data_IF_043857952578
#
_entry.id   IF_043857952578
#
_cell.length_a   1.000
_cell.length_b   1.000
_cell.length_c   1.000
_cell.angle_alpha   90.00
_cell.angle_beta   90.00
_cell.angle_gamma   90.00
#
_symmetry.space_group_name_H-M   'P 1'
#
loop_
_entity.id
_entity.type
_entity.pdbx_description
1 polymer ?
#
# COMPACT_ATOMS: atom_id res chain seq x y z
N UNK A 1 -40.94 11.96 -6.67
CA UNK A 1 -40.99 11.32 -7.66
C UNK A 1 -39.74 11.08 -8.49
N UNK A 2 -38.56 11.45 -7.95
CA UNK A 2 -37.85 9.81 -7.33
C UNK A 2 -37.12 10.02 -5.56
N UNK A 3 -37.28 8.74 -5.57
CA UNK A 3 -36.64 8.64 -3.91
C UNK A 3 -35.20 8.62 -4.23
N UNK A 4 -33.86 9.10 -3.76
CA UNK A 4 -32.70 8.28 -3.58
C UNK A 4 -32.01 8.23 -2.23
N UNK A 5 -33.33 7.43 -1.20
CA UNK A 5 -32.64 6.73 0.03
C UNK A 5 -32.35 5.39 -0.32
N UNK A 6 -31.05 5.61 -0.80
CA UNK A 6 -30.52 3.89 -0.13
C UNK A 6 -29.06 3.80 -1.11
N UNK A 7 -27.85 4.00 -0.20
CA UNK A 7 -26.77 3.54 -0.22
C UNK A 7 -26.38 3.60 0.72
N UNK A 8 -26.55 2.62 1.83
CA UNK A 8 -26.11 1.39 2.88
C UNK A 8 -24.82 2.04 3.74
N UNK A 9 -25.33 3.22 4.59
CA UNK A 9 -24.96 3.55 5.75
C UNK A 9 -24.19 2.27 6.77
N UNK A 10 -23.22 1.99 6.25
CA UNK A 10 -22.46 0.95 7.35
C UNK A 10 -21.93 1.77 8.50
N UNK A 11 -22.49 2.53 9.57
CA UNK A 11 -21.60 2.94 10.61
C UNK A 11 -21.49 1.87 11.25
N UNK A 12 -20.00 1.23 11.29
CA UNK A 12 -19.69 -0.16 12.31
C UNK A 12 -18.29 0.78 12.17
N UNK A 13 -18.11 1.88 12.84
CA UNK A 13 -17.07 1.86 14.94
C UNK A 13 -15.94 0.93 14.23
N UNK A 14 -15.57 1.74 13.36
CA UNK A 14 -13.72 1.62 13.52
C UNK A 14 -12.58 2.94 13.59
N UNK A 15 -12.13 3.01 14.68
CA UNK A 15 -11.54 4.49 14.75
C UNK A 15 -10.57 4.54 14.17
N UNK A 16 -10.47 5.45 13.27
CA UNK A 16 -9.26 6.38 12.57
C UNK A 16 -9.06 7.47 11.68
N UNK A 17 -9.16 8.26 13.32
CA UNK A 17 -9.36 9.68 12.61
C UNK A 17 -8.19 10.44 11.46
N UNK A 18 -7.12 9.39 11.26
CA UNK A 18 -5.98 10.07 10.36
C UNK A 18 -5.90 9.34 8.81
N UNK A 19 -7.08 9.25 8.21
CA UNK A 19 -6.68 8.73 6.69
C UNK A 19 -7.69 9.13 5.76
N UNK A 20 -7.82 9.42 4.36
CA UNK A 20 -9.06 9.97 3.91
C UNK A 20 -9.61 9.04 3.40
N UNK A 21 -10.81 8.89 2.82
CA UNK A 21 -11.45 8.47 2.10
C UNK A 21 -10.84 7.43 1.05
N UNK A 22 -10.28 8.22 0.34
CA UNK A 22 -9.19 7.51 -0.71
C UNK A 22 -8.29 6.51 0.30
N UNK A 23 -7.30 7.16 0.78
CA UNK A 23 -6.69 5.71 1.55
C UNK A 23 -7.36 4.95 2.53
N UNK A 24 -8.41 5.34 2.60
CA UNK A 24 -9.36 4.03 3.12
C UNK A 24 -9.52 2.85 1.83
N UNK A 25 -10.07 3.56 0.68
CA UNK A 25 -10.51 2.90 -0.36
C UNK A 25 -9.68 1.79 -0.54
N UNK A 26 -8.14 2.46 -0.85
CA UNK A 26 -7.01 1.69 -1.19
C UNK A 26 -7.17 0.69 -0.18
N UNK A 27 -6.50 1.01 0.90
CA UNK A 27 -6.16 -0.19 2.19
C UNK A 27 -7.38 -1.34 2.35
N UNK A 28 -8.24 -1.23 2.42
CA UNK A 28 -9.39 -1.88 2.38
C UNK A 28 -9.53 -2.73 0.86
N UNK A 29 -9.78 -1.88 -0.01
CA UNK A 29 -9.94 -2.91 -1.38
C UNK A 29 -8.70 -3.87 -1.01
N UNK A 30 -7.28 -3.56 -1.05
CA UNK A 30 -6.34 -4.04 -0.94
C UNK A 30 -6.35 -5.35 -0.22
N UNK A 31 -6.51 -5.26 0.76
CA UNK A 31 -6.96 -6.15 1.91
C UNK A 31 -8.10 -7.12 1.69
N UNK A 32 -9.06 -6.77 1.24
CA UNK A 32 -10.23 -8.14 1.18
C UNK A 32 -9.75 -8.95 -0.17
N UNK A 33 -9.11 -8.43 -0.99
CA UNK A 33 -8.53 -9.13 -2.52
C UNK A 33 -7.73 -9.90 -2.02
N UNK A 34 -6.36 -9.34 -1.41
CA UNK A 34 -5.21 -10.44 -1.02
C UNK A 34 -6.04 -11.43 0.01
N UNK A 35 -7.12 -10.89 1.33
CA UNK A 35 -7.61 -12.01 2.12
C UNK A 35 -8.25 -13.15 1.42
N UNK A 36 -9.11 -12.86 -0.01
CA UNK A 36 -9.87 -13.87 -1.15
C UNK A 36 -9.26 -14.71 -1.83
N UNK A 37 -8.28 -14.10 -2.00
CA UNK A 37 -6.86 -14.31 -3.28
C UNK A 37 -6.02 -16.06 -2.31
N UNK A 38 -6.13 -15.53 -0.85
CA UNK A 38 -5.12 -16.31 0.16
C UNK A 38 -5.94 -17.41 0.27
N UNK A 39 -7.74 -17.17 0.82
CA UNK A 39 -8.40 -18.24 0.72
C UNK A 39 -8.48 -19.51 -0.01
N UNK A 40 -8.36 -18.95 -1.70
CA UNK A 40 -8.30 -19.61 -3.09
C UNK A 40 -7.30 -20.40 -3.42
N UNK A 41 -5.89 -20.17 -3.04
CA UNK A 41 -4.66 -20.77 -3.22
C UNK A 41 -4.12 -20.24 -2.08
N UNK A 42 -4.39 -20.49 -1.15
CA UNK A 42 -2.55 -20.43 -0.12
C UNK A 42 -2.04 -19.33 -0.35
N UNK A 43 -1.88 -18.52 1.70
CA UNK A 43 -1.24 -17.40 1.44
C UNK A 43 0.16 -17.40 1.00
N UNK A 44 0.93 -18.33 1.30
CA UNK A 44 2.49 -18.52 0.32
C UNK A 44 2.55 -18.86 -0.52
N UNK A 45 1.47 -18.71 -1.46
CA UNK A 45 1.78 -18.07 -2.94
C UNK A 45 1.07 -17.09 -3.63
N UNK A 46 0.82 -15.85 -2.77
CA UNK A 46 0.41 -14.65 -2.93
C UNK A 46 1.56 -13.83 -2.73
N UNK A 47 1.76 -13.18 -3.14
CA UNK A 47 2.30 -11.74 -3.31
C UNK A 47 1.75 -10.33 -3.15
N UNK A 48 2.08 -9.51 -2.68
CA UNK A 48 1.03 -8.24 -2.71
C UNK A 48 2.36 -6.71 -3.28
N UNK A 49 1.65 -6.34 -3.86
CA UNK A 49 2.73 -5.31 -4.46
C UNK A 49 1.86 -3.91 -4.36
N UNK A 50 2.19 -2.62 -3.69
CA UNK A 50 2.35 -1.55 -3.83
C UNK A 50 3.09 -0.01 -4.09
N UNK A 51 2.54 0.68 -4.37
CA UNK A 51 3.73 2.21 -4.59
C UNK A 51 3.34 3.00 -3.84
N UNK A 52 3.57 3.41 -2.37
CA UNK A 52 2.90 4.87 -1.80
C UNK A 52 3.15 5.52 -1.99
N UNK A 53 4.62 5.84 -2.99
CA UNK A 53 5.06 7.35 -2.82
C UNK A 53 5.40 7.55 -4.88
N UNK A 54 4.04 7.03 -5.40
CA UNK A 54 3.99 6.79 -6.67
C UNK A 54 3.01 7.99 -7.10
N UNK A 55 2.88 9.00 -7.93
CA UNK A 55 1.83 10.00 -8.33
C UNK A 55 1.60 9.36 -9.85
N UNK A 56 0.72 8.48 -10.04
CA UNK A 56 0.48 8.10 -11.25
C UNK A 56 -1.20 7.86 -11.08
N UNK A 57 -1.71 8.50 -11.99
CA UNK A 57 -3.10 8.73 -12.26
C UNK A 57 -4.24 9.32 -11.33
N UNK A 58 -3.34 10.52 -10.72
CA UNK A 58 -3.95 11.41 -9.96
C UNK A 58 -3.78 10.83 -8.38
N UNK A 59 -3.69 9.63 -8.35
CA UNK A 59 -3.60 8.53 -6.86
C UNK A 59 -2.52 9.42 -6.14
N UNK A 60 -2.40 10.40 -6.03
CA UNK A 60 -1.35 11.38 -4.73
C UNK A 60 -2.23 10.92 -3.28
N UNK A 61 -0.92 10.56 -2.75
CA UNK A 61 -1.39 10.56 -1.13
C UNK A 61 -0.46 11.99 -0.40
N UNK A 62 -0.78 12.88 0.75
CA UNK A 62 -0.06 13.80 0.98
C UNK A 62 1.11 12.95 2.81
N UNK A 63 0.66 11.71 2.65
CA UNK A 63 1.69 11.48 3.82
C UNK A 63 1.99 9.71 3.10
N UNK A 64 2.52 9.67 2.04
CA UNK A 64 3.15 8.38 1.70
C UNK A 64 3.83 7.30 2.28
N UNK A 65 4.66 7.92 3.15
CA UNK A 65 5.39 7.26 4.09
C UNK A 65 4.35 6.47 5.35
N UNK A 66 3.39 7.55 6.11
CA UNK A 66 2.34 6.83 6.74
C UNK A 66 1.40 5.78 6.27
N UNK A 67 1.29 6.06 5.07
CA UNK A 67 0.30 5.24 3.86
C UNK A 67 0.77 3.86 3.85
N UNK A 68 2.20 3.62 3.33
CA UNK A 68 3.03 2.33 3.52
C UNK A 68 2.90 1.69 4.95
N UNK A 69 3.20 2.40 5.95
CA UNK A 69 3.39 1.70 7.09
C UNK A 69 1.84 1.20 7.48
N UNK A 70 0.95 2.30 6.82
CA UNK A 70 -0.54 1.82 7.10
C UNK A 70 -1.07 0.50 6.79
N UNK A 71 -0.68 -0.14 5.46
CA UNK A 71 -0.87 -0.79 4.51
C UNK A 71 -0.06 -1.83 5.21
N UNK A 72 1.42 -1.84 5.54
CA UNK A 72 1.79 -2.81 5.78
C UNK A 72 1.78 -3.47 7.75
N UNK A 73 1.06 -2.72 8.49
CA UNK A 73 0.23 -2.79 9.61
C UNK A 73 -0.43 -3.92 9.62
N UNK A 74 -1.47 -3.49 8.16
CA UNK A 74 -2.42 -4.40 8.27
C UNK A 74 -2.43 -5.52 7.25
N UNK A 75 -1.49 -5.78 6.51
CA UNK A 75 -1.16 -6.62 6.11
C UNK A 75 -0.15 -7.89 7.02
N UNK A 76 0.53 -7.48 7.85
CA UNK A 76 0.92 -7.95 9.50
C UNK A 76 -0.68 -8.49 10.14
N UNK A 77 -1.03 -7.65 10.32
CA UNK A 77 -2.71 -8.52 11.13
C UNK A 77 -3.24 -9.49 10.11
N UNK A 78 -3.66 -9.12 8.92
CA UNK A 78 -3.87 -10.26 7.76
C UNK A 78 -3.72 -11.02 7.94
N UNK A 79 -1.72 -11.24 8.23
CA UNK A 79 -1.16 -12.71 7.82
C UNK A 79 -1.25 -13.48 9.20
N UNK A 80 -1.69 -12.53 10.45
CA UNK A 80 -1.81 -13.09 11.82
C UNK A 80 -3.21 -14.16 12.09
N UNK A 81 -4.15 -13.71 10.60
CA UNK A 81 -5.51 -14.59 10.74
C UNK A 81 -5.03 -15.49 9.73
N UNK A 82 -4.48 -15.59 8.91
CA UNK A 82 -3.70 -16.56 7.44
C UNK A 82 -3.46 -17.39 8.54
N UNK A 83 -3.29 -18.74 7.82
CA UNK A 83 -2.62 -20.15 8.44
C UNK A 83 -0.90 -19.98 8.38
N UNK A 84 -0.50 -18.95 7.10
CA UNK A 84 0.93 -19.12 6.48
C UNK A 84 1.06 -17.62 6.20
N UNK A 85 2.48 -16.62 6.27
CA UNK A 85 2.80 -15.90 5.98
C UNK A 85 2.42 -15.52 4.21
N UNK A 86 2.47 -14.18 3.83
CA UNK A 86 2.45 -13.91 2.03
C UNK A 86 3.99 -14.36 1.51
N UNK A 87 3.46 -14.95 0.59
CA UNK A 87 4.91 -15.08 -0.61
C UNK A 87 5.75 -14.23 -0.02
N UNK A 88 5.17 -13.18 -0.73
CA UNK A 88 6.02 -11.83 -0.19
C UNK A 88 5.30 -10.22 -0.09
N UNK A 89 5.90 -8.87 0.01
CA UNK A 89 5.40 -8.08 0.01
C UNK A 89 6.46 -7.36 -0.95
N UNK A 90 6.10 -6.91 -2.30
CA UNK A 90 7.15 -6.15 -2.96
C UNK A 90 6.66 -4.25 -3.32
N UNK A 91 7.30 -3.50 -2.57
CA UNK A 91 7.16 -1.78 -2.73
C UNK A 91 8.29 -1.62 -3.80
N UNK A 92 7.33 -0.67 -5.04
CA UNK A 92 8.18 0.14 -5.68
C UNK A 92 8.92 1.06 -5.09
N UNK A 93 10.07 1.47 -5.30
CA UNK A 93 10.64 2.86 -4.19
C UNK A 93 10.36 4.09 -5.45
N UNK A 94 9.65 5.17 -3.92
CA UNK A 94 9.66 6.51 -4.56
C UNK A 94 10.43 6.96 -5.71
N UNK A 95 9.85 7.52 -7.06
CA UNK A 95 10.13 8.42 -7.96
C UNK A 95 8.98 9.53 -7.74
N UNK A 96 9.30 10.40 -7.35
CA UNK A 96 8.56 11.43 -6.97
C UNK A 96 8.73 11.98 -8.63
N UNK A 97 8.47 11.56 -9.79
CA UNK A 97 7.81 12.08 -11.43
C UNK A 97 7.87 10.83 -11.67
N UNK A 98 7.04 9.99 -11.49
CA UNK A 98 5.76 9.17 -12.42
C UNK A 98 5.36 9.65 -13.78
N UNK A 99 5.98 10.62 -14.42
CA UNK A 99 5.49 10.54 -15.91
C UNK A 99 6.40 11.61 -16.86
N UNK A 100 7.04 11.57 -17.80
CA UNK A 100 7.91 12.29 -18.18
C UNK A 100 9.80 12.02 -17.98
N UNK A 101 10.22 11.47 -18.28
CA UNK A 101 11.89 12.02 -18.88
C UNK A 101 11.80 13.12 -19.47
N UNK A 102 11.11 14.59 -19.53
CA UNK A 102 10.98 15.60 -20.17
C UNK A 102 10.97 16.96 -19.26
N UNK A 103 10.58 16.46 -18.02
CA UNK A 103 10.66 18.10 -17.04
C UNK A 103 11.87 17.45 -16.26
N UNK A 104 13.11 18.39 -16.05
CA UNK A 104 13.63 18.47 -14.64
C UNK A 104 12.87 18.45 -13.41
N UNK A 105 12.24 17.74 -12.75
CA UNK A 105 12.27 17.86 -11.20
C UNK A 105 12.89 17.38 -10.76
N UNK A 106 13.41 17.78 -9.34
CA UNK A 106 14.04 17.33 -8.84
C UNK A 106 13.76 15.86 -8.25
N UNK A 107 14.65 14.92 -8.82
CA UNK A 107 15.39 13.70 -8.39
C UNK A 107 14.91 13.50 -6.80
N UNK A 108 14.02 13.12 -6.47
CA UNK A 108 13.47 13.10 -4.74
C UNK A 108 14.86 12.26 -4.20
N UNK A 109 14.97 12.76 -3.09
CA UNK A 109 16.54 12.65 -1.94
C UNK A 109 16.44 11.41 -2.02
N UNK A 110 17.52 10.46 -2.98
CA UNK A 110 17.75 8.92 -2.69
C UNK A 110 18.06 8.77 -1.70
N UNK A 111 18.51 9.04 -0.62
CA UNK A 111 18.66 8.51 1.03
C UNK A 111 17.27 8.91 1.84
N UNK A 112 16.37 9.73 1.47
CA UNK A 112 15.13 9.57 2.12
C UNK A 112 14.49 8.71 1.56
N UNK A 113 14.30 8.42 0.23
CA UNK A 113 13.50 6.96 -0.61
C UNK A 113 13.96 5.84 0.38
N UNK A 114 15.63 5.35 0.15
CA UNK A 114 16.40 4.80 0.94
C UNK A 114 15.69 4.43 2.77
N UNK A 115 15.82 5.19 3.01
CA UNK A 115 14.87 5.57 4.45
C UNK A 115 13.66 5.05 4.82
N UNK A 116 13.05 5.55 3.81
CA UNK A 116 12.35 5.20 3.89
C UNK A 116 11.50 3.52 3.30
N UNK A 117 11.85 3.05 2.48
CA UNK A 117 12.24 1.99 2.19
C UNK A 117 12.63 0.39 3.27
N UNK A 118 13.75 1.39 3.70
CA UNK A 118 14.34 0.62 4.94
C UNK A 118 13.20 0.48 6.54
N UNK A 119 12.49 1.66 6.46
CA UNK A 119 11.80 1.83 7.82
C UNK A 119 10.39 0.84 6.84
N UNK A 120 9.88 0.42 5.89
CA UNK A 120 9.03 -0.63 5.86
C UNK A 120 9.10 -1.81 5.83
N UNK A 121 11.24 -2.06 4.86
CA UNK A 121 10.85 -3.49 5.47
C UNK A 121 11.41 -3.63 6.65
N UNK A 122 11.74 -2.89 7.71
CA UNK A 122 11.53 -3.27 9.05
C UNK A 122 10.31 -3.46 9.79
N UNK A 123 9.05 -2.90 9.65
CA UNK A 123 7.99 -2.76 9.91
C UNK A 123 7.13 -4.67 9.03
N UNK A 124 7.39 -4.92 8.04
CA UNK A 124 6.83 -5.55 7.42
C UNK A 124 7.47 -7.00 8.07
N UNK A 125 6.28 -8.27 8.58
CA UNK A 125 7.09 -9.51 8.91
C UNK A 125 6.66 -10.34 8.01
N UNK A 126 7.59 -10.54 6.92
CA UNK A 126 8.00 -11.33 5.76
C UNK A 126 8.84 -11.15 4.86
N UNK A 127 9.10 -12.13 3.29
CA UNK A 127 9.77 -11.60 2.66
C UNK A 127 9.59 -9.86 2.20
N UNK A 128 10.44 -9.19 1.80
CA UNK A 128 10.13 -7.77 1.47
C UNK A 128 10.75 -7.54 -0.07
N UNK A 129 10.78 -7.45 -1.01
CA UNK A 129 11.32 -6.94 -1.97
C UNK A 129 11.04 -5.78 -2.67
N UNK A 130 12.15 -4.72 -3.06
CA UNK A 130 12.22 -3.29 -3.75
C UNK A 130 12.04 -3.27 -5.02
N UNK A 131 11.66 -2.16 -5.80
CA UNK A 131 12.41 -2.16 -7.12
C UNK A 131 12.55 -1.06 -7.39
N UNK A 132 13.59 -0.61 -7.94
CA UNK A 132 13.74 0.98 -8.57
C UNK A 132 15.10 1.59 -8.83
N UNK A 133 16.09 1.09 -9.66
CA UNK A 133 17.22 1.55 -9.86
C UNK A 133 17.86 1.27 -8.99
N UNK A 134 18.56 -0.26 -8.75
CA UNK A 134 19.44 -0.74 -7.95
C UNK A 134 20.62 -0.66 -9.20
N UNK A 135 21.68 -0.25 -8.80
CA UNK A 135 22.70 -0.13 -9.13
C UNK A 135 23.58 -1.20 -8.40
N UNK A 136 24.80 -1.87 -9.03
CA UNK A 136 25.56 -2.96 -8.77
C UNK A 136 26.81 -2.43 -8.30
#
# INVERSE_FOLDING_TARGET
MYDERHVMGRTDDLAFPRFTFFERGVIFGKLAVTRSVSSAIGPGRVGVRISPAIDHLDAHDSNPFNLGFAVVARLNELQRELTESLAYLHVTQPRYTAYGQTESGRAGDEVEAGRMMQAWRAAFKGTFMCSGGTTL
#
